data_IF_264123714505
#
_entry.id   IF_264123714505
#
_cell.length_a   1.000
_cell.length_b   1.000
_cell.length_c   1.000
_cell.angle_alpha   90.00
_cell.angle_beta   90.00
_cell.angle_gamma   90.00
#
_symmetry.space_group_name_H-M   'P 1'
#
loop_
_entity.id
_entity.type
_entity.pdbx_description
1 polymer ?
#
# COMPACT_ATOMS: atom_id res chain seq x y z
N UNK A 1 13.12 -15.53 7.60
CA UNK A 1 14.44 -14.80 7.36
C UNK A 1 14.59 -13.68 6.39
N UNK A 2 15.27 -12.76 6.75
CA UNK A 2 15.89 -11.71 6.04
C UNK A 2 17.27 -11.66 5.46
N UNK A 3 17.50 -11.73 4.22
CA UNK A 3 19.01 -12.49 3.52
C UNK A 3 19.34 -11.14 2.61
N UNK A 4 20.45 -10.70 4.10
CA UNK A 4 20.99 -9.58 2.99
C UNK A 4 22.70 -9.84 2.49
N UNK A 5 22.44 -9.69 1.12
CA UNK A 5 23.59 -9.64 0.22
C UNK A 5 24.43 -8.27 0.28
N UNK A 6 25.45 -8.70 0.63
CA UNK A 6 26.43 -7.05 0.52
C UNK A 6 26.77 -6.74 -0.53
N UNK A 7 26.00 -6.35 -1.46
CA UNK A 7 25.92 -5.89 -2.65
C UNK A 7 25.03 -5.08 -3.30
N UNK A 8 25.29 -4.07 -3.47
CA UNK A 8 24.17 -3.39 -4.25
C UNK A 8 23.57 -4.03 -5.37
N UNK A 9 21.79 -4.00 -5.77
CA UNK A 9 21.29 -4.58 -6.21
C UNK A 9 21.78 -4.21 -7.67
N UNK A 10 22.17 -2.87 -7.92
CA UNK A 10 22.49 -2.21 -8.94
C UNK A 10 24.14 -1.22 -8.85
N UNK A 11 24.77 -1.21 -9.42
CA UNK A 11 26.36 -0.62 -9.43
C UNK A 11 26.31 0.51 -9.07
N UNK A 12 26.28 1.81 -7.92
CA UNK A 12 26.47 2.86 -7.79
C UNK A 12 28.11 3.04 -7.71
N UNK A 13 28.17 4.51 -9.04
CA UNK A 13 29.57 4.71 -9.29
C UNK A 13 29.84 6.03 -9.93
N UNK A 14 29.58 6.79 -8.99
CA UNK A 14 29.95 8.27 -9.28
C UNK A 14 31.05 8.73 -9.14
N UNK A 15 31.71 9.50 -9.60
CA UNK A 15 32.91 10.21 -9.87
C UNK A 15 32.95 11.68 -9.27
N UNK A 16 32.11 12.28 -9.17
CA UNK A 16 32.29 13.51 -9.41
C UNK A 16 31.36 14.13 -7.59
N UNK A 17 31.50 14.96 -7.24
CA UNK A 17 30.71 15.75 -5.97
C UNK A 17 29.50 16.42 -6.47
N UNK A 18 27.98 16.68 -6.15
CA UNK A 18 26.96 17.46 -6.89
C UNK A 18 26.19 17.51 -5.12
N UNK A 19 26.53 18.30 -4.32
CA UNK A 19 25.82 18.69 -3.29
C UNK A 19 24.01 18.95 -3.43
N UNK A 20 24.00 19.45 -4.54
CA UNK A 20 22.84 20.30 -5.06
C UNK A 20 22.23 18.76 -5.67
N UNK A 21 22.65 18.20 -6.37
CA UNK A 21 21.98 16.84 -6.79
C UNK A 21 21.56 16.46 -5.76
N UNK A 22 22.22 15.54 -4.54
CA UNK A 22 22.23 15.32 -3.80
C UNK A 22 20.69 15.55 -2.56
N UNK A 23 20.86 16.84 -2.72
CA UNK A 23 19.93 17.72 -2.07
C UNK A 23 18.29 17.65 -2.45
N UNK A 24 18.52 17.22 -3.71
CA UNK A 24 17.35 16.26 -4.53
C UNK A 24 17.09 15.24 -4.56
N UNK A 25 17.76 14.33 -4.40
CA UNK A 25 17.86 13.38 -4.56
C UNK A 25 17.09 12.46 -3.53
N UNK A 26 18.11 12.79 -2.20
CA UNK A 26 17.81 12.87 -0.66
C UNK A 26 15.64 12.29 -0.80
N UNK A 27 15.02 13.32 -1.97
CA UNK A 27 13.70 12.66 -1.25
C UNK A 27 13.78 11.25 -1.86
N UNK A 28 14.01 10.40 -2.46
CA UNK A 28 13.72 9.41 -2.77
C UNK A 28 14.64 8.60 -1.99
N UNK A 29 15.12 8.76 -0.66
CA UNK A 29 15.40 8.07 0.72
C UNK A 29 14.47 8.21 1.89
N UNK A 30 13.97 9.27 1.76
CA UNK A 30 13.52 9.87 2.97
C UNK A 30 11.61 10.96 2.96
N UNK A 31 12.00 10.93 1.50
CA UNK A 31 10.22 11.70 1.13
C UNK A 31 9.05 11.32 0.91
N UNK A 32 7.75 11.68 1.39
CA UNK A 32 6.55 11.02 1.23
C UNK A 32 6.71 10.01 0.36
N UNK A 33 7.02 10.02 -0.72
CA UNK A 33 7.07 9.16 -2.07
C UNK A 33 8.42 8.04 -2.29
N UNK A 34 8.81 8.25 -0.94
CA UNK A 34 10.48 8.04 -1.40
C UNK A 34 10.73 6.25 -0.64
N UNK A 35 11.48 5.79 -0.89
CA UNK A 35 12.01 4.27 -0.92
C UNK A 35 11.47 3.56 0.50
N UNK A 36 12.02 4.66 1.74
CA UNK A 36 11.92 4.24 2.92
C UNK A 36 10.18 3.99 3.27
N UNK A 37 9.33 4.77 2.67
CA UNK A 37 8.22 4.69 3.06
C UNK A 37 7.24 3.71 1.99
N UNK A 38 7.50 3.30 1.21
CA UNK A 38 7.40 2.15 -0.15
C UNK A 38 7.57 0.72 0.95
N UNK A 39 9.17 0.88 1.40
CA UNK A 39 9.45 -0.88 1.94
C UNK A 39 8.54 -0.47 3.26
N UNK A 40 8.03 0.29 4.05
CA UNK A 40 7.74 0.18 4.97
C UNK A 40 6.13 -0.06 5.01
N UNK A 41 5.61 0.28 3.84
CA UNK A 41 3.61 0.54 3.23
C UNK A 41 3.54 -1.31 3.08
N UNK A 42 4.35 -1.75 2.15
CA UNK A 42 4.08 -2.75 1.17
C UNK A 42 4.69 -3.76 2.52
N UNK A 43 5.67 -3.53 3.40
CA UNK A 43 5.90 -5.19 4.29
C UNK A 43 5.09 -4.38 5.65
N UNK A 44 4.35 -3.83 6.19
CA UNK A 44 3.14 -3.96 7.07
C UNK A 44 1.78 -3.91 6.62
N UNK A 45 1.61 -3.59 5.15
CA UNK A 45 0.38 -4.36 4.47
C UNK A 45 0.33 -5.78 4.43
N UNK A 46 1.15 -6.68 4.31
CA UNK A 46 1.51 -7.74 3.78
C UNK A 46 0.96 -9.00 5.28
N UNK A 47 1.10 -7.97 6.24
CA UNK A 47 -0.08 -8.97 7.57
C UNK A 47 -1.11 -9.12 7.37
N UNK A 48 -2.10 -8.35 6.99
CA UNK A 48 -3.27 -8.07 6.81
C UNK A 48 -3.67 -8.64 5.56
N UNK A 49 -2.75 -9.32 3.99
CA UNK A 49 -3.61 -9.74 3.12
C UNK A 49 -4.38 -11.09 3.38
N UNK A 50 -5.08 -11.63 2.97
CA UNK A 50 -5.66 -12.75 3.04
C UNK A 50 -5.65 -13.69 2.24
N UNK A 51 -4.72 -13.42 1.50
CA UNK A 51 -4.16 -14.93 0.18
C UNK A 51 -2.04 -14.61 0.44
N UNK A 52 -1.68 -15.58 0.92
CA UNK A 52 -0.51 -16.08 0.62
C UNK A 52 0.30 -15.54 -0.70
N UNK A 53 -0.30 -15.36 -1.86
CA UNK A 53 0.63 -14.97 -2.63
C UNK A 53 0.36 -13.79 -2.60
N UNK A 54 -0.16 -12.92 -2.22
CA UNK A 54 -0.10 -10.96 -1.70
C UNK A 54 0.62 -11.10 -0.66
N UNK A 55 0.97 -12.00 0.51
CA UNK A 55 2.04 -11.68 1.20
C UNK A 55 3.14 -11.88 0.40
N UNK A 56 3.78 -12.91 -0.10
CA UNK A 56 4.27 -13.39 -0.74
C UNK A 56 5.07 -11.75 -1.76
N UNK A 57 4.25 -11.41 -2.88
CA UNK A 57 4.17 -10.11 -3.27
C UNK A 57 5.24 -9.11 -2.67
N UNK A 58 3.88 -8.66 -1.70
CA UNK A 58 4.28 -7.54 -0.29
C UNK A 58 5.76 -7.18 -0.04
N UNK A 59 5.87 -8.93 0.16
CA UNK A 59 7.55 -9.09 0.78
C UNK A 59 8.73 -8.79 0.06
N UNK A 60 8.27 -9.39 -1.36
CA UNK A 60 9.41 -9.11 -2.49
C UNK A 60 9.62 -7.90 -2.99
N UNK A 61 8.88 -7.56 -3.05
CA UNK A 61 8.23 -5.57 -3.13
C UNK A 61 8.88 -4.85 -2.01
N UNK A 62 8.46 -5.05 -1.26
CA UNK A 62 8.93 -4.22 0.30
C UNK A 62 10.49 -4.26 0.63
N UNK A 63 11.06 -5.53 0.31
CA UNK A 63 12.41 -6.29 0.70
C UNK A 63 12.99 -5.56 -0.63
N UNK A 64 12.72 -5.46 -2.16
CA UNK A 64 13.49 -4.61 -3.20
C UNK A 64 13.21 -3.37 -2.75
N UNK A 65 12.60 -2.57 -2.04
CA UNK A 65 12.50 -1.35 -1.97
C UNK A 65 13.69 -1.25 -0.81
N UNK A 66 14.11 -1.85 -0.01
CA UNK A 66 14.88 -2.00 1.62
C UNK A 66 16.10 -1.98 0.33
N UNK A 67 16.48 -2.59 -0.69
CA UNK A 67 17.80 -2.58 -1.67
C UNK A 67 17.68 -1.16 -2.52
N UNK A 68 16.63 -0.25 -2.71
CA UNK A 68 16.59 0.67 -3.11
C UNK A 68 16.78 1.96 -2.70
N UNK A 69 16.31 1.91 -1.22
CA UNK A 69 16.68 2.69 -0.20
C UNK A 69 18.24 2.58 -0.05
N UNK A 70 18.91 1.54 -0.02
CA UNK A 70 20.30 1.31 0.01
C UNK A 70 20.95 2.25 -1.11
N UNK A 71 20.91 1.67 -2.73
CA UNK A 71 21.01 2.61 -3.54
C UNK A 71 20.99 4.06 -3.25
N UNK A 72 20.02 4.50 -2.90
CA UNK A 72 19.66 5.80 -2.59
C UNK A 72 20.66 6.48 -1.80
N UNK A 73 20.46 6.02 -0.77
CA UNK A 73 21.64 6.30 0.23
C UNK A 73 23.32 6.39 0.00
N UNK A 74 23.54 5.37 -1.03
CA UNK A 74 24.93 5.31 -1.61
C UNK A 74 25.37 6.25 -2.80
N UNK A 75 23.82 6.57 -3.75
CA UNK A 75 24.21 7.91 -4.31
C UNK A 75 24.36 9.34 -3.37
N UNK A 76 23.58 9.40 -2.79
CA UNK A 76 23.71 10.74 -1.88
C UNK A 76 25.12 10.81 -1.24
N UNK A 77 25.42 9.74 -0.67
CA UNK A 77 26.77 9.59 -0.16
C UNK A 77 28.10 9.65 -1.17
N UNK A 78 28.32 9.48 -2.14
CA UNK A 78 29.14 9.78 -2.92
C UNK A 78 29.11 11.28 -3.60
N UNK A 79 27.33 11.78 -3.73
CA UNK A 79 28.18 13.05 -4.10
C UNK A 79 27.77 14.09 -3.46
N UNK A 80 27.76 13.62 -1.88
CA UNK A 80 28.16 14.32 -0.46
C UNK A 80 29.52 14.31 -0.13
N UNK A 81 30.42 13.02 -0.76
CA UNK A 81 31.87 12.81 0.03
C UNK A 81 32.44 13.79 -0.13
N UNK A 82 33.20 14.64 0.93
CA UNK A 82 34.90 15.21 0.68
C UNK A 82 34.42 16.71 0.17
N UNK A 83 32.87 16.88 0.68
CA UNK A 83 32.91 18.34 0.37
C UNK A 83 33.79 19.50 1.23
N UNK A 84 34.11 20.66 0.31
CA UNK A 84 34.88 21.71 0.75
C UNK A 84 33.61 23.11 1.37
N UNK A 85 33.76 23.67 1.91
CA UNK A 85 32.76 24.87 2.71
C UNK A 85 32.03 25.36 1.53
N UNK A 86 32.73 25.76 0.77
CA UNK A 86 32.51 26.70 -0.50
C UNK A 86 31.66 25.50 -1.17
N UNK A 87 31.60 24.49 -1.76
CA UNK A 87 30.86 23.44 -2.29
C UNK A 87 29.28 23.55 -1.42
N UNK A 88 29.56 22.62 -0.24
CA UNK A 88 28.18 23.39 0.78
C UNK A 88 27.12 24.19 0.72
N UNK A 89 28.01 25.47 1.29
CA UNK A 89 27.38 26.60 0.87
C UNK A 89 26.75 27.49 -0.86
N UNK A 90 27.45 26.88 -1.62
CA UNK A 90 27.32 27.20 -3.54
C UNK A 90 25.90 25.71 -4.04
N UNK A 91 26.43 24.79 -3.32
CA UNK A 91 25.59 24.20 -3.69
C UNK A 91 24.13 23.92 -3.06
N UNK A 92 24.03 24.58 -2.09
CA UNK A 92 22.57 24.82 -1.46
C UNK A 92 22.17 23.73 -0.36
N UNK A 93 23.56 22.89 -0.01
CA UNK A 93 23.26 22.07 0.98
C UNK A 93 23.56 22.22 2.11
N UNK A 94 23.52 23.38 2.58
CA UNK A 94 24.35 23.93 4.06
C UNK A 94 22.94 24.15 4.97
N UNK A 95 21.66 23.97 4.40
CA UNK A 95 20.39 23.97 5.60
C UNK A 95 20.44 22.41 6.34
N UNK A 96 20.53 21.54 5.22
CA UNK A 96 20.62 20.28 5.71
C UNK A 96 22.10 19.76 6.10
N UNK A 97 23.18 20.49 5.93
CA UNK A 97 24.81 20.35 6.72
C UNK A 97 24.60 20.76 8.44
N UNK A 98 24.00 21.93 8.54
CA UNK A 98 23.72 22.30 9.91
C UNK A 98 23.28 21.07 10.47
N UNK A 99 22.16 20.29 9.99
CA UNK A 99 21.25 19.28 11.22
C UNK A 99 22.02 18.38 10.85
N UNK A 100 22.52 17.88 10.08
CA UNK A 100 23.09 16.47 9.31
C UNK A 100 24.41 16.16 9.00
N UNK A 101 25.05 17.48 9.04
CA UNK A 101 26.60 17.00 8.10
C UNK A 101 26.31 16.54 7.10
N UNK A 102 27.00 15.45 6.76
CA UNK A 102 27.06 14.28 5.54
C UNK A 102 26.58 13.12 5.93
N UNK A 103 26.08 13.10 7.10
CA UNK A 103 25.27 12.14 7.51
C UNK A 103 23.70 11.60 6.46
N UNK A 104 23.29 10.82 5.91
CA UNK A 104 22.12 10.00 5.37
C UNK A 104 21.07 10.50 6.38
N UNK A 105 20.37 11.27 6.13
CA UNK A 105 18.88 11.52 6.96
C UNK A 105 17.85 11.16 5.93
N UNK A 106 16.81 10.50 6.51
CA UNK A 106 15.32 10.13 6.38
C UNK A 106 14.37 11.35 5.66
N UNK A 107 14.92 12.35 5.06
CA UNK A 107 13.92 13.85 4.60
C UNK A 107 13.53 13.78 3.03
N UNK A 108 12.99 14.53 2.89
CA UNK A 108 12.47 15.56 1.33
C UNK A 108 13.55 16.42 0.99
N UNK A 109 13.50 16.60 -0.23
CA UNK A 109 14.58 17.87 -0.69
C UNK A 109 13.84 19.08 -0.09
N UNK A 110 12.74 19.00 0.52
CA UNK A 110 12.06 20.35 1.27
C UNK A 110 12.16 20.52 2.71
N UNK A 111 13.09 19.82 2.80
CA UNK A 111 13.55 19.76 4.40
C UNK A 111 12.56 18.76 5.63
N UNK A 112 11.44 18.11 4.70
CA UNK A 112 10.53 17.86 5.85
C UNK A 112 10.75 16.41 6.24
N UNK A 113 11.12 16.08 7.16
CA UNK A 113 12.01 14.69 7.84
C UNK A 113 10.62 13.63 7.32
N UNK A 114 11.20 12.36 7.22
CA UNK A 114 10.16 10.79 6.55
C UNK A 114 9.11 10.84 7.96
N UNK A 115 7.71 10.78 7.73
CA UNK A 115 6.52 10.94 8.60
C UNK A 115 5.78 9.25 8.33
N UNK A 116 5.78 8.11 9.29
CA UNK A 116 4.60 7.20 9.14
C UNK A 116 3.05 7.79 8.37
N UNK A 117 2.49 9.15 8.82
CA UNK A 117 1.34 9.25 8.35
C UNK A 117 1.59 9.55 6.72
N UNK A 118 2.69 9.27 6.01
CA UNK A 118 2.56 9.14 4.85
C UNK A 118 2.43 7.85 4.24
N UNK A 119 2.46 6.68 5.27
CA UNK A 119 2.29 5.14 4.40
C UNK A 119 0.63 5.03 4.60
N UNK A 120 0.45 4.68 3.57
CA UNK A 120 -0.95 4.17 3.69
C UNK A 120 -1.45 2.62 4.16
N UNK A 121 -1.85 2.08 5.00
CA UNK A 121 -2.30 0.96 5.84
C UNK A 121 -3.47 0.71 6.17
N UNK A 122 -4.18 0.48 5.57
CA UNK A 122 -5.51 -0.06 5.95
C UNK A 122 -6.58 -1.26 6.32
N UNK A 123 -5.24 -2.19 5.89
CA UNK A 123 -6.06 -3.47 6.00
C UNK A 123 -6.85 -4.07 5.14
N UNK A 124 -7.43 -3.30 4.19
CA UNK A 124 -8.42 -3.72 2.87
C UNK A 124 -7.77 -4.07 1.71
N UNK A 125 -7.59 -5.03 1.41
CA UNK A 125 -6.66 -5.69 0.22
C UNK A 125 -7.04 -4.98 -0.83
N UNK A 126 -8.48 -4.03 -1.41
CA UNK A 126 -8.41 -3.22 -2.56
C UNK A 126 -7.93 -2.06 -2.52
N UNK A 127 -7.94 -1.05 -1.20
CA UNK A 127 -7.53 0.37 -0.81
C UNK A 127 -6.08 -0.20 -0.67
N UNK A 128 -5.22 -0.87 -0.41
CA UNK A 128 -3.84 -1.18 -0.26
C UNK A 128 -3.20 -1.32 -1.60
N UNK A 129 -3.54 -1.56 -1.92
CA UNK A 129 -3.30 -2.54 -3.73
C UNK A 129 -3.52 -1.27 -4.44
N UNK A 130 -4.80 -0.52 -4.28
CA UNK A 130 -4.95 0.98 -4.86
C UNK A 130 -4.03 1.94 -4.72
N UNK A 131 -3.52 2.10 -3.43
CA UNK A 131 -2.31 3.13 -2.98
C UNK A 131 -0.89 2.71 -3.08
N UNK A 132 -0.62 1.47 -3.24
CA UNK A 132 0.81 0.54 -3.55
C UNK A 132 0.81 0.75 -5.27
N UNK A 133 -0.32 0.88 -6.39
CA UNK A 133 -0.52 1.54 -7.71
C UNK A 133 0.08 2.82 -7.40
N UNK A 134 -0.28 3.65 -6.87
CA UNK A 134 -0.68 5.41 -6.76
C UNK A 134 1.18 5.48 -6.27
N UNK A 135 1.29 4.94 -4.99
CA UNK A 135 2.72 5.27 -4.80
C UNK A 135 4.12 4.67 -5.91
N UNK A 136 3.89 3.52 -6.28
CA UNK A 136 4.81 3.32 -7.56
C UNK A 136 4.75 4.68 -8.76
N UNK A 137 3.48 4.96 -9.05
CA UNK A 137 4.14 6.03 -10.09
C UNK A 137 4.23 7.30 -9.73
N UNK A 138 3.78 7.71 -8.32
CA UNK A 138 4.56 9.03 -7.71
C UNK A 138 6.02 8.42 -7.79
N UNK A 139 6.39 7.42 -6.98
CA UNK A 139 8.16 7.58 -6.90
C UNK A 139 8.16 7.77 -8.41
N UNK A 140 8.01 7.04 -9.57
CA UNK A 140 8.51 6.79 -11.02
C UNK A 140 8.37 8.51 -11.72
N UNK A 141 7.38 9.21 -10.96
CA UNK A 141 7.48 10.57 -11.42
C UNK A 141 8.73 11.81 -10.86
N UNK A 142 8.93 11.25 -9.54
CA UNK A 142 10.23 12.04 -8.83
C UNK A 142 11.43 11.43 -9.30
N UNK A 143 11.36 9.93 -9.56
CA UNK A 143 12.50 9.56 -10.50
C UNK A 143 12.56 9.97 -12.04
N UNK A 144 11.47 10.62 -12.84
CA UNK A 144 11.70 11.69 -13.95
C UNK A 144 12.03 12.53 -13.59
N UNK A 145 11.85 13.67 -13.02
CA UNK A 145 11.95 14.98 -12.41
C UNK A 145 13.46 15.10 -12.10
N UNK A 146 13.81 13.93 -11.50
CA UNK A 146 15.58 13.99 -11.28
C UNK A 146 16.39 13.73 -12.20
N UNK A 147 15.76 13.05 -13.41
CA UNK A 147 16.12 12.80 -14.60
C UNK A 147 16.56 13.95 -15.46
N UNK A 148 15.21 14.88 -15.25
CA UNK A 148 15.58 16.43 -16.04
C UNK A 148 16.26 17.81 -15.59
N UNK A 149 16.55 17.25 -13.96
CA UNK A 149 17.85 18.30 -13.60
C UNK A 149 18.48 17.68 -13.16
N UNK A 150 19.09 16.75 -13.89
CA UNK A 150 20.54 15.52 -13.51
C UNK A 150 21.16 15.94 -15.10
N UNK A 151 22.23 16.29 -15.05
CA UNK A 151 22.97 16.21 -16.25
C UNK A 151 24.46 14.98 -16.39
N UNK A 152 24.30 14.58 -14.59
CA UNK A 152 25.80 13.45 -14.61
C UNK A 152 24.97 12.13 -15.35
N UNK A 153 26.12 11.66 -16.22
CA UNK A 153 25.52 10.42 -16.93
C UNK A 153 26.14 9.08 -15.56
N UNK A 154 26.78 9.25 -14.80
CA UNK A 154 26.90 8.28 -13.70
C UNK A 154 25.94 8.24 -12.76
N UNK A 155 24.88 9.08 -12.19
CA UNK A 155 23.84 9.43 -11.49
C UNK A 155 22.76 8.54 -12.30
N UNK A 156 22.82 9.32 -13.90
CA UNK A 156 21.43 9.25 -14.70
C UNK A 156 21.09 7.32 -15.00
N UNK A 157 22.60 6.96 -14.96
CA UNK A 157 22.54 5.35 -14.73
C UNK A 157 21.70 4.68 -13.84
N UNK A 158 22.07 4.85 -12.61
CA UNK A 158 21.43 4.14 -11.40
C UNK A 158 19.58 4.89 -11.45
N UNK A 159 19.90 5.91 -11.72
CA UNK A 159 18.59 6.62 -11.55
C UNK A 159 17.30 6.13 -12.38
N UNK A 160 17.78 5.52 -13.53
CA UNK A 160 16.96 5.02 -14.60
C UNK A 160 16.64 3.54 -14.90
N UNK A 161 17.58 2.64 -13.77
CA UNK A 161 17.48 1.57 -13.40
C UNK A 161 16.33 1.74 -12.16
N UNK A 162 16.43 2.39 -11.40
CA UNK A 162 15.35 2.54 -10.19
C UNK A 162 14.10 2.79 -11.11
N UNK A 163 14.01 3.96 -11.56
CA UNK A 163 12.88 4.34 -11.83
C UNK A 163 12.14 3.65 -13.43
N UNK A 164 13.31 2.15 -13.45
CA UNK A 164 12.50 0.99 -14.22
C UNK A 164 11.52 0.24 -13.35
N UNK A 165 12.41 -0.39 -12.50
CA UNK A 165 11.55 -1.04 -11.31
C UNK A 165 10.45 -0.22 -10.53
N UNK A 166 10.15 0.59 -10.64
CA UNK A 166 8.79 1.35 -10.45
C UNK A 166 7.95 0.32 -11.25
N UNK A 167 7.66 0.44 -12.69
CA UNK A 167 6.85 0.18 -13.53
C UNK A 167 6.45 -1.37 -13.74
N UNK A 168 7.91 -1.95 -13.03
CA UNK A 168 7.32 -3.49 -12.71
C UNK A 168 6.39 -3.90 -11.57
N UNK A 169 6.86 -3.11 -10.48
CA UNK A 169 6.29 -2.92 -9.50
C UNK A 169 5.18 -2.91 -9.62
N UNK A 170 4.84 -1.48 -9.91
CA UNK A 170 3.51 -1.08 -10.65
C UNK A 170 2.23 -2.22 -11.56
N UNK A 171 2.77 -2.71 -12.98
CA UNK A 171 2.25 -4.19 -13.16
C UNK A 171 2.01 -5.14 -12.41
N UNK A 172 3.02 -5.68 -11.23
CA UNK A 172 2.76 -6.58 -10.19
C UNK A 172 1.68 -6.46 -9.58
N UNK A 173 1.49 -5.27 -8.86
CA UNK A 173 0.35 -4.31 -8.05
C UNK A 173 -0.72 -4.80 -9.07
N UNK A 174 -0.86 -4.17 -10.26
CA UNK A 174 -2.09 -3.69 -11.11
C UNK A 174 -2.36 -5.28 -10.79
N UNK A 175 -1.68 -6.57 -11.49
CA UNK A 175 -2.27 -7.98 -11.66
C UNK A 175 -3.07 -8.93 -10.33
N UNK A 176 -2.23 -8.08 -9.48
CA UNK A 176 -2.70 -8.75 -8.25
C UNK A 176 -4.27 -8.04 -8.29
N UNK A 177 -3.70 -6.67 -7.91
CA UNK A 177 -5.65 -6.22 -7.60
C UNK A 177 -6.35 -6.80 -8.74
N UNK A 178 -6.16 -6.69 -10.21
CA UNK A 178 -7.06 -7.21 -10.83
C UNK A 178 -7.95 -8.54 -11.13
N UNK A 179 -7.10 -9.29 -10.44
CA UNK A 179 -6.97 -10.81 -10.21
C UNK A 179 -8.09 -10.90 -9.25
N UNK A 180 -7.92 -10.28 -7.56
CA UNK A 180 -8.35 -10.36 -6.33
C UNK A 180 -9.69 -9.32 -6.67
N UNK A 181 -10.17 -8.42 -7.68
CA UNK A 181 -11.49 -7.68 -7.44
C UNK A 181 -12.25 -8.58 -8.07
N UNK A 182 -12.08 -9.41 -9.13
CA UNK A 182 -12.78 -10.56 -9.94
C UNK A 182 -12.90 -11.24 -9.02
N UNK A 183 -12.13 -12.11 -8.28
CA UNK A 183 -12.65 -12.82 -7.51
C UNK A 183 -13.67 -12.01 -5.87
N UNK A 184 -13.39 -11.07 -5.66
CA UNK A 184 -14.24 -10.48 -4.99
C UNK A 184 -15.32 -9.90 -5.29
N UNK A 185 -16.21 -9.43 -6.87
CA UNK A 185 -17.19 -8.72 -7.28
C UNK A 185 -17.86 -10.21 -7.76
N UNK A 186 -17.21 -11.32 -8.17
CA UNK A 186 -18.25 -12.99 -8.35
C UNK A 186 -18.65 -13.14 -6.71
N UNK A 187 -17.61 -13.38 -5.95
CA UNK A 187 -18.50 -13.58 -4.03
C UNK A 187 -19.67 -12.73 -4.07
N UNK A 188 -19.53 -11.20 -4.14
CA UNK A 188 -20.19 -10.02 -3.98
C UNK A 188 -21.54 -10.66 -4.90
N UNK A 189 -21.63 -10.54 -6.12
CA UNK A 189 -22.71 -11.16 -6.91
C UNK A 189 -23.24 -12.10 -6.24
N UNK A 190 -22.37 -13.76 -6.16
CA UNK A 190 -23.01 -14.82 -5.74
C UNK A 190 -23.70 -14.76 -4.46
N UNK A 191 -23.71 -13.99 -3.34
CA UNK A 191 -23.89 -13.33 -2.30
C UNK A 191 -25.60 -12.46 -2.25
N UNK A 192 -25.24 -11.68 -2.98
CA UNK A 192 -26.60 -11.13 -3.28
C UNK A 192 -27.49 -11.89 -3.59
N UNK A 193 -27.12 -12.48 -5.20
CA UNK A 193 -28.30 -13.73 -5.77
C UNK A 193 -28.97 -14.92 -4.44
N UNK A 194 -27.94 -14.92 -3.62
CA UNK A 194 -28.65 -15.58 -2.24
C UNK A 194 -29.10 -14.96 -1.11
N UNK A 195 -29.00 -13.52 -1.72
CA UNK A 195 -30.07 -12.48 -0.26
C UNK A 195 -31.33 -12.75 -1.35
N UNK A 196 -30.96 -12.36 -2.25
CA UNK A 196 -31.90 -12.10 -2.80
C UNK A 196 -33.57 -13.36 -3.44
N UNK A 197 -32.81 -14.70 -3.54
CA UNK A 197 -33.65 -15.94 -3.14
C UNK A 197 -33.96 -15.88 -2.04
N UNK A 198 -33.50 -15.95 -0.77
CA UNK A 198 -33.92 -15.61 0.59
C UNK A 198 -35.19 -14.91 0.49
N UNK A 199 -35.18 -13.72 0.21
CA UNK A 199 -35.85 -12.79 0.54
C UNK A 199 -37.26 -13.14 -0.43
N UNK A 200 -37.23 -13.43 -1.58
CA UNK A 200 -38.39 -14.17 -2.63
C UNK A 200 -38.82 -15.40 -2.31
N UNK A 201 -38.10 -16.60 -1.73
CA UNK A 201 -38.84 -17.47 -0.72
C UNK A 201 -39.43 -16.97 0.95
N UNK A 202 -38.78 -15.98 1.42
CA UNK A 202 -39.69 -15.55 2.55
C UNK A 202 -41.18 -14.64 2.13
N UNK A 203 -40.96 -14.11 1.49
CA UNK A 203 -41.80 -13.33 0.36
C UNK A 203 -43.57 -14.79 -0.18
N UNK A 204 -42.79 -15.84 -0.47
CA UNK A 204 -43.98 -17.01 -1.05
C UNK A 204 -44.60 -17.32 0.41
N UNK A 205 -43.87 -17.18 1.52
CA UNK A 205 -44.61 -17.90 2.97
C UNK A 205 -45.29 -16.99 3.72
N UNK A 206 -45.07 -15.73 3.23
CA UNK A 206 -45.80 -14.73 3.68
C UNK A 206 -47.06 -14.22 3.23
N UNK A 207 -46.84 -14.49 2.26
CA UNK A 207 -48.20 -14.41 0.99
C UNK A 207 -49.38 -15.78 1.14
N UNK A 208 -48.78 -16.74 1.66
CA UNK A 208 -49.79 -17.73 1.81
C UNK A 208 -50.20 -17.78 3.55
N UNK A 209 -49.61 -16.89 4.39
CA UNK A 209 -50.21 -16.37 5.53
C UNK A 209 -51.22 -15.33 5.79
N UNK A 210 -50.94 -14.42 4.69
CA UNK A 210 -52.06 -13.70 5.08
C UNK A 210 -53.30 -13.45 4.62
N UNK A 211 -53.96 -15.28 3.87
CA UNK A 211 -55.07 -15.55 3.37
C UNK A 211 -55.91 -15.65 4.41
N UNK A 212 -55.92 -15.65 5.72
CA UNK A 212 -56.64 -16.26 6.38
C UNK A 212 -56.93 -15.46 7.93
N UNK A 213 -56.50 -13.84 8.18
CA UNK A 213 -56.42 -13.54 9.38
C UNK A 213 -57.42 -12.07 9.20
N UNK A 214 -58.38 -12.27 10.39
CA UNK A 214 -59.30 -11.03 10.52
C UNK A 214 -58.46 -9.50 10.93
N UNK A 215 -59.06 -8.92 10.95
CA UNK A 215 -58.19 -7.38 10.61
C UNK A 215 -58.10 -6.91 12.49
N UNK A 216 -56.98 -6.79 12.73
CA UNK A 216 -56.51 -6.47 14.37
C UNK A 216 -55.72 -7.08 14.83
N UNK A 217 -54.66 -6.97 14.44
CA UNK A 217 -53.41 -7.32 15.81
C UNK A 217 -51.64 -6.70 15.08
N UNK A 218 -51.21 -6.24 15.66
CA UNK A 218 -50.13 -5.85 15.44
C UNK A 218 -49.08 -6.56 15.74
N UNK A 219 -48.28 -7.36 14.55
CA UNK A 219 -47.69 -8.33 14.57
C UNK A 219 -46.01 -7.91 14.47
N UNK A 220 -45.22 -7.52 15.71
CA UNK A 220 -44.07 -7.44 15.71
C UNK A 220 -43.41 -8.66 15.18
N UNK A 221 -42.49 -8.21 14.32
CA UNK A 221 -41.55 -9.19 13.34
C UNK A 221 -40.40 -9.08 14.10
N UNK A 222 -39.79 -10.42 14.98
CA UNK A 222 -38.07 -10.73 15.10
C UNK A 222 -38.05 -11.50 14.34
N UNK A 223 -36.58 -11.03 12.89
CA UNK A 223 -36.17 -11.72 12.33
C UNK A 223 -34.82 -12.54 13.26
N UNK A 224 -35.00 -14.14 13.26
CA UNK A 224 -34.08 -15.36 13.53
C UNK A 224 -32.28 -15.03 13.24
N UNK A 225 -31.24 -15.11 13.94
CA UNK A 225 -30.19 -15.02 13.41
C UNK A 225 -29.94 -16.49 12.86
N UNK A 226 -29.64 -16.46 11.51
CA UNK A 226 -28.73 -17.74 11.22
C UNK A 226 -27.65 -18.02 11.74
N UNK A 227 -27.37 -18.49 12.64
CA UNK A 227 -26.03 -19.58 12.94
C UNK A 227 -25.34 -20.34 11.95
N UNK A 228 -24.15 -20.31 12.17
CA UNK A 228 -23.04 -21.13 11.32
C UNK A 228 -23.28 -22.36 10.83
N UNK A 229 -23.23 -22.29 9.70
CA UNK A 229 -23.68 -24.51 9.01
C UNK A 229 -22.80 -25.02 9.31
N UNK A 230 -22.94 -25.47 11.05
CA UNK A 230 -22.30 -26.75 11.38
C UNK A 230 -23.30 -27.54 12.78
N UNK A 231 -24.45 -28.33 11.87
CA UNK A 231 -24.88 -29.24 12.57
C UNK A 231 -26.38 -28.89 12.10
N UNK A 232 -27.04 -30.27 11.73
CA UNK A 232 -28.30 -30.52 11.81
C UNK A 232 -28.89 -31.09 12.69
N UNK A 233 -30.07 -29.78 13.29
CA UNK A 233 -30.95 -30.62 13.81
C UNK A 233 -31.78 -29.38 13.84
N UNK A 234 -33.42 -29.51 13.38
CA UNK A 234 -34.30 -28.71 14.12
C UNK A 234 -34.90 -27.54 14.57
N UNK A 235 -35.39 -26.93 13.36
CA UNK A 235 -36.46 -25.40 13.77
C UNK A 235 -37.65 -26.24 14.74
N UNK A 236 -37.42 -25.39 16.18
CA UNK A 236 -38.03 -25.31 17.01
C UNK A 236 -39.02 -24.03 17.00
N UNK A 237 -40.47 -24.58 17.09
CA UNK A 237 -41.38 -23.69 17.46
C UNK A 237 -41.20 -22.37 18.05
N UNK A 238 -41.54 -20.89 17.36
CA UNK A 238 -41.55 -19.73 17.86
C UNK A 238 -42.48 -20.24 19.28
N UNK A 239 -42.79 -19.61 20.21
CA UNK A 239 -43.63 -19.39 21.64
C UNK A 239 -44.13 -18.22 21.52
N UNK A 240 -45.62 -17.95 21.38
CA UNK A 240 -46.24 -16.36 21.35
C UNK A 240 -45.88 -16.27 22.95
N UNK A 241 -45.65 -15.35 23.47
CA UNK A 241 -45.84 -14.36 24.42
C UNK A 241 -47.03 -13.83 24.31
N UNK A 242 -47.90 -12.98 25.21
CA UNK A 242 -48.98 -12.86 25.12
C UNK A 242 -48.77 -11.71 26.36
N UNK A 243 -48.45 -10.36 25.71
CA UNK A 243 -48.26 -9.15 26.83
C UNK A 243 -49.98 -8.67 27.40
N UNK A 244 -50.20 -8.30 28.93
CA UNK A 244 -51.01 -8.13 29.41
C UNK A 244 -50.59 -6.50 29.40
N UNK A 245 -51.86 -5.50 29.07
CA UNK A 245 -52.16 -4.50 29.54
C UNK A 245 -51.13 -3.36 29.24
#
# INVERSE_FOLDING_TARGET
MFVYEKKLQYPVKIKNTNPRLASLIISQYGGPDGELGASLRYLSQRYSMPYPELKGLLTDIGTEELGHLEMIGTIVHQLTRNLSEEDIKTGGFDAYFVDHTAGIYPTAASGFPWNAASMAVKGDLIADLTEDLAAEQKARVTYDNILRLSDDPDVNDVIKFLRAREIVHFQRFGEAKRTRWRVTKRAAEQNSRKSSKMVACGCLTLKSMVMGAHPLTAIVFRFPQCGHPSSERSCHSVRQSKGRA
#
